data_IF_750131707121
#
_entry.id   IF_750131707121
#
_cell.length_a   1.000
_cell.length_b   1.000
_cell.length_c   1.000
_cell.angle_alpha   90.00
_cell.angle_beta   90.00
_cell.angle_gamma   90.00
#
_symmetry.space_group_name_H-M   'P 1'
#
loop_
_entity.id
_entity.type
_entity.pdbx_description
1 polymer ?
#
# COMPACT_ATOMS: atom_id res chain seq x y z
N UNK A 1 -5.90 -19.57 -21.74
CA UNK A 1 -4.56 -18.86 -21.62
C UNK A 1 -3.08 -20.34 -22.08
N UNK A 2 -2.61 -20.14 -22.57
CA UNK A 2 -1.05 -20.73 -23.49
C UNK A 2 0.28 -20.42 -22.51
N UNK A 3 0.27 -21.22 -21.37
CA UNK A 3 1.44 -21.13 -20.75
C UNK A 3 2.54 -21.70 -21.59
N UNK A 4 3.79 -21.33 -21.92
CA UNK A 4 4.85 -22.30 -22.13
C UNK A 4 4.77 -22.12 -24.03
N UNK A 5 4.54 -21.19 -24.60
CA UNK A 5 4.28 -20.90 -25.75
C UNK A 5 5.34 -20.61 -26.29
N UNK A 6 5.88 -21.05 -27.28
CA UNK A 6 7.16 -20.76 -27.75
C UNK A 6 6.62 -20.22 -29.45
N UNK A 7 6.73 -19.14 -29.91
CA UNK A 7 6.02 -18.37 -31.10
C UNK A 7 7.31 -18.15 -32.37
N UNK A 8 8.19 -18.56 -32.13
CA UNK A 8 9.49 -18.53 -33.00
C UNK A 8 10.22 -19.74 -32.62
N UNK A 9 10.73 -20.59 -33.66
CA UNK A 9 11.74 -21.96 -33.70
C UNK A 9 12.77 -21.96 -33.23
N UNK A 10 13.24 -20.99 -32.62
CA UNK A 10 14.70 -20.12 -31.78
C UNK A 10 14.39 -19.84 -30.02
N UNK A 11 13.10 -20.09 -29.77
CA UNK A 11 12.29 -19.95 -28.67
C UNK A 11 12.94 -18.45 -28.16
N UNK A 12 13.21 -17.62 -28.88
CA UNK A 12 13.24 -16.05 -28.42
C UNK A 12 12.14 -15.46 -27.88
N UNK A 13 10.82 -15.79 -28.29
CA UNK A 13 9.46 -15.13 -27.95
C UNK A 13 9.32 -16.27 -27.16
N UNK A 14 8.41 -16.52 -25.83
CA UNK A 14 7.74 -17.45 -25.85
C UNK A 14 6.75 -16.89 -24.57
N UNK A 15 5.83 -16.77 -24.24
CA UNK A 15 4.84 -16.82 -22.98
C UNK A 15 5.27 -17.23 -21.78
N UNK A 16 6.23 -16.48 -21.41
CA UNK A 16 6.82 -16.97 -19.61
C UNK A 16 6.04 -16.05 -18.97
N UNK A 17 5.72 -16.53 -17.99
CA UNK A 17 4.78 -15.49 -16.88
C UNK A 17 4.02 -16.23 -16.24
N UNK A 18 3.85 -16.81 -15.08
CA UNK A 18 2.63 -16.60 -14.50
C UNK A 18 1.98 -15.53 -14.14
N UNK A 19 1.89 -14.61 -14.94
CA UNK A 19 1.13 -13.61 -14.55
C UNK A 19 0.84 -13.29 -16.37
N UNK A 20 -0.48 -13.54 -17.19
CA UNK A 20 -0.24 -13.07 -18.65
C UNK A 20 -0.88 -11.39 -18.60
N UNK A 21 -1.38 -10.88 -17.16
CA UNK A 21 -1.93 -9.37 -17.36
C UNK A 21 -1.55 -9.20 -16.13
N UNK A 22 -1.36 -7.79 -16.13
CA UNK A 22 -0.95 -6.63 -15.04
C UNK A 22 -1.79 -6.07 -14.78
N UNK A 23 -2.23 -6.19 -13.56
CA UNK A 23 -3.49 -5.51 -13.33
C UNK A 23 -3.12 -4.02 -12.87
N UNK A 24 -4.05 -3.18 -12.95
CA UNK A 24 -4.06 -1.81 -12.40
C UNK A 24 -4.52 -1.44 -11.28
N UNK A 25 -5.32 -2.52 -10.69
CA UNK A 25 -5.69 -2.63 -9.48
C UNK A 25 -4.87 -3.55 -8.37
N UNK A 26 -4.77 -3.53 -7.37
CA UNK A 26 -3.69 -4.09 -6.06
C UNK A 26 -4.33 -4.43 -5.04
N UNK A 27 -5.06 -5.61 -4.57
CA UNK A 27 -5.24 -5.67 -3.07
C UNK A 27 -4.13 -6.14 -2.07
N UNK A 28 -4.29 -4.77 -1.17
CA UNK A 28 -2.83 -5.17 0.07
C UNK A 28 -3.47 -5.12 1.41
N UNK A 29 -2.58 -6.01 2.17
CA UNK A 29 -3.24 -6.30 3.50
C UNK A 29 -2.09 -4.72 4.15
N UNK A 30 -2.82 -3.86 5.30
CA UNK A 30 -2.20 -3.12 5.32
C UNK A 30 -2.04 -3.75 6.88
N UNK A 31 -0.98 -3.63 8.53
CA UNK A 31 -0.88 -3.70 9.24
C UNK A 31 -1.38 -2.91 10.27
N UNK A 32 -1.96 -2.59 11.03
CA UNK A 32 -2.14 -1.11 12.14
C UNK A 32 -2.09 -1.86 13.21
N UNK A 33 -1.46 -1.23 14.35
CA UNK A 33 -1.69 -1.36 15.78
C UNK A 33 -1.90 -0.19 16.69
N UNK A 34 -2.31 -0.33 17.88
CA UNK A 34 -3.18 0.74 18.46
C UNK A 34 -2.76 0.05 20.49
N UNK A 35 -2.94 1.43 21.26
CA UNK A 35 -2.22 1.18 22.46
C UNK A 35 -3.75 1.01 23.05
N UNK A 36 -4.68 2.04 22.87
CA UNK A 36 -6.18 2.22 23.16
C UNK A 36 -7.01 2.01 21.85
N UNK A 37 -8.44 1.17 22.21
CA UNK A 37 -9.08 1.12 21.34
C UNK A 37 -10.44 1.63 21.95
N UNK A 38 -10.10 2.21 23.46
CA UNK A 38 -10.95 3.04 24.04
C UNK A 38 -10.59 4.20 24.40
N UNK A 39 -11.95 5.03 24.06
CA UNK A 39 -11.62 6.45 23.54
C UNK A 39 -11.94 7.08 22.61
N UNK A 40 -12.11 8.41 22.64
CA UNK A 40 -12.61 9.80 21.96
C UNK A 40 -12.19 9.47 20.22
N UNK A 41 -10.78 8.64 20.28
CA UNK A 41 -9.77 9.39 19.13
C UNK A 41 -10.16 7.99 17.97
N UNK A 42 -10.96 7.28 18.44
CA UNK A 42 -11.89 6.22 17.71
C UNK A 42 -10.65 5.49 16.31
N UNK A 43 -10.94 6.02 15.41
CA UNK A 43 -9.81 5.50 14.23
C UNK A 43 -8.36 5.98 14.54
N UNK A 44 -8.18 7.02 14.81
CA UNK A 44 -6.70 7.75 14.96
C UNK A 44 -5.52 7.42 16.24
N UNK A 45 -6.45 6.30 17.08
CA UNK A 45 -5.50 5.65 17.80
C UNK A 45 -4.77 4.12 16.85
N UNK A 46 -5.28 4.27 15.67
CA UNK A 46 -4.45 2.85 14.95
C UNK A 46 -2.96 3.55 13.79
N UNK A 47 -2.52 2.83 13.98
CA UNK A 47 -0.98 3.42 13.37
C UNK A 47 -0.20 2.13 12.48
N UNK A 48 -0.39 2.74 11.40
CA UNK A 48 0.11 1.91 10.63
C UNK A 48 1.41 1.19 10.77
N UNK A 49 2.02 0.28 9.84
CA UNK A 49 3.09 -0.05 9.73
C UNK A 49 3.40 0.07 8.31
N UNK A 50 4.69 0.89 8.16
CA UNK A 50 5.12 0.89 6.79
C UNK A 50 6.44 0.19 6.00
N UNK A 51 5.86 -0.46 4.94
CA UNK A 51 6.63 -1.61 3.95
C UNK A 51 7.52 -0.59 3.20
N UNK A 52 8.71 -1.45 2.96
CA UNK A 52 10.25 -1.11 2.18
C UNK A 52 9.45 -0.69 0.58
N UNK A 53 8.55 -1.86 0.53
CA UNK A 53 8.57 -1.41 -1.15
C UNK A 53 6.71 -1.92 -1.74
N UNK A 54 6.03 -2.28 -1.14
CA UNK A 54 5.00 -2.48 -1.02
C UNK A 54 3.97 -1.14 -0.75
N UNK A 55 3.40 -1.06 -1.92
CA UNK A 55 1.83 0.12 -1.61
C UNK A 55 1.62 0.91 -0.29
N UNK A 56 1.36 1.42 0.17
CA UNK A 56 0.96 2.30 1.83
C UNK A 56 0.27 3.39 1.98
N UNK A 57 1.35 4.51 2.24
CA UNK A 57 1.38 5.74 1.83
C UNK A 57 0.85 6.29 0.45
N UNK A 58 -0.27 6.83 0.24
CA UNK A 58 -1.07 6.82 -0.99
C UNK A 58 -0.26 7.93 -1.98
N UNK A 59 0.68 9.09 -1.26
CA UNK A 59 1.54 10.01 -1.63
C UNK A 59 2.86 9.03 -2.52
N UNK A 60 3.16 7.98 -2.13
CA UNK A 60 4.27 7.34 -2.16
C UNK A 60 4.23 6.54 -3.49
N UNK A 61 4.94 6.98 -4.29
CA UNK A 61 5.14 6.03 -5.68
C UNK A 61 5.99 4.96 -5.62
N UNK A 62 5.88 3.59 -6.78
CA UNK A 62 6.55 2.79 -6.23
C UNK A 62 8.05 2.51 -6.34
N UNK A 63 9.01 1.81 -5.64
CA UNK A 63 9.99 1.78 -5.53
C UNK A 63 10.68 1.07 -6.45
N UNK A 64 12.04 1.33 -6.93
CA UNK A 64 13.19 0.60 -7.82
C UNK A 64 13.63 -0.44 -6.64
N UNK A 65 12.84 -1.87 -7.17
CA UNK A 65 13.32 -2.95 -6.31
C UNK A 65 14.86 -3.49 -6.58
N UNK A 66 15.35 -3.57 -8.05
CA UNK A 66 16.25 -4.31 -8.12
C UNK A 66 17.32 -4.07 -7.53
N UNK A 67 18.26 -4.87 -7.26
CA UNK A 67 18.49 -6.84 -7.46
C UNK A 67 17.92 -7.10 -6.22
N UNK A 68 17.62 -6.73 -4.73
CA UNK A 68 16.84 -7.38 -4.00
C UNK A 68 15.22 -7.75 -4.18
N UNK A 69 14.74 -8.57 -3.45
CA UNK A 69 13.35 -9.01 -3.30
C UNK A 69 13.22 -8.75 -1.86
N UNK A 70 11.96 -8.02 -1.17
CA UNK A 70 11.87 -7.81 0.32
C UNK A 70 11.02 -9.20 0.05
N UNK A 71 11.15 -10.28 0.60
CA UNK A 71 10.32 -11.25 0.90
C UNK A 71 8.87 -11.14 1.54
N UNK A 72 9.02 -10.37 2.88
CA UNK A 72 7.64 -10.05 3.51
C UNK A 72 6.51 -9.07 2.49
N UNK A 73 7.12 -8.08 1.91
CA UNK A 73 6.19 -7.05 1.10
C UNK A 73 5.29 -7.99 -0.26
N UNK A 74 6.37 -9.62 -0.25
CA UNK A 74 6.03 -10.26 -1.65
C UNK A 74 4.53 -11.45 -0.65
N UNK A 75 5.17 -11.93 0.46
CA UNK A 75 4.41 -13.18 1.37
C UNK A 75 2.91 -12.10 1.49
N UNK A 76 2.71 -11.40 1.53
CA UNK A 76 1.61 -10.40 2.33
C UNK A 76 1.04 -9.93 1.22
N UNK A 77 1.78 -9.72 0.05
CA UNK A 77 0.58 -9.45 -1.57
C UNK A 77 0.02 -10.92 -1.57
N UNK A 78 0.94 -12.20 -1.55
CA UNK A 78 0.38 -13.72 -1.77
C UNK A 78 -0.91 -13.61 -0.53
N UNK A 79 -0.84 -13.05 0.81
CA UNK A 79 -1.49 -13.43 1.53
C UNK A 79 -2.85 -12.40 1.21
N UNK A 80 -2.52 -11.19 1.02
CA UNK A 80 -3.69 -10.30 0.41
C UNK A 80 -4.90 -10.99 -0.43
N UNK A 81 -4.21 -12.18 -1.20
CA UNK A 81 -5.19 -12.58 -2.10
C UNK A 81 -6.03 -14.33 -1.61
N UNK A 82 -5.75 -14.31 -0.74
CA UNK A 82 -6.15 -15.56 0.50
C UNK A 82 -7.28 -15.11 0.93
N UNK A 83 -8.22 -15.65 1.35
CA UNK A 83 -9.66 -15.71 1.92
C UNK A 83 -9.76 -15.13 3.30
N UNK A 84 -7.91 -15.72 3.94
CA UNK A 84 -8.61 -15.73 5.58
C UNK A 84 -6.89 -16.00 5.68
N UNK A 85 -6.60 -15.31 7.37
CA UNK A 85 -5.31 -15.01 7.74
C UNK A 85 -4.78 -16.75 8.03
N UNK A 86 -5.86 -17.81 7.70
CA UNK A 86 -5.44 -18.80 8.62
C UNK A 86 -4.21 -19.89 7.35
N UNK A 87 -5.05 -19.50 6.06
CA UNK A 87 -4.31 -19.55 4.48
C UNK A 87 -3.12 -18.91 4.41
N UNK A 88 -2.35 -18.13 5.87
CA UNK A 88 -1.06 -18.00 5.55
C UNK A 88 -0.48 -17.74 7.42
N UNK A 89 -0.13 -18.88 8.07
CA UNK A 89 0.38 -19.64 9.72
C UNK A 89 1.27 -18.42 9.88
N UNK A 90 2.15 -18.22 9.24
CA UNK A 90 3.01 -17.09 9.53
C UNK A 90 2.61 -15.97 9.83
N UNK A 91 1.69 -15.06 9.54
CA UNK A 91 1.00 -14.50 10.05
C UNK A 91 0.67 -14.14 11.02
N UNK A 92 0.25 -14.68 11.86
CA UNK A 92 0.15 -15.43 13.33
C UNK A 92 1.39 -14.39 14.43
N UNK A 93 2.41 -15.15 13.62
CA UNK A 93 3.75 -14.95 14.48
C UNK A 93 4.23 -13.59 14.08
N UNK A 94 4.09 -13.35 12.99
CA UNK A 94 4.45 -11.55 12.53
C UNK A 94 3.64 -10.65 13.86
N UNK A 95 2.41 -10.66 13.38
CA UNK A 95 1.71 -10.36 14.55
C UNK A 95 1.61 -10.07 15.86
N UNK A 96 2.19 -11.41 16.31
CA UNK A 96 2.66 -11.76 18.04
C UNK A 96 3.65 -10.98 18.10
N UNK A 97 4.76 -11.07 17.33
CA UNK A 97 5.91 -10.56 17.26
C UNK A 97 6.10 -8.98 17.28
N UNK A 98 4.79 -8.09 16.49
CA UNK A 98 4.31 -6.75 16.38
C UNK A 98 3.78 -6.10 17.80
N UNK A 99 3.38 -7.06 18.49
CA UNK A 99 2.26 -7.05 20.02
C UNK A 99 3.84 -7.38 20.70
N UNK A 100 4.75 -7.99 21.18
CA UNK A 100 5.67 -8.09 21.67
C UNK A 100 6.90 -6.44 21.58
N UNK A 101 6.05 -5.64 20.53
CA UNK A 101 7.50 -4.37 19.79
C UNK A 101 8.96 -5.13 19.96
N UNK A 102 8.85 -6.31 18.93
CA UNK A 102 10.39 -6.80 18.70
C UNK A 102 11.19 -5.90 17.91
N UNK A 103 11.98 -4.90 17.61
CA UNK A 103 12.81 -4.09 17.25
C UNK A 103 13.40 -4.35 15.86
N UNK A 104 13.92 -5.46 16.23
CA UNK A 104 14.69 -6.38 15.26
C UNK A 104 13.77 -6.74 14.12
N UNK A 105 12.52 -7.64 14.24
CA UNK A 105 11.92 -7.74 13.69
C UNK A 105 11.21 -6.80 13.00
N UNK A 106 10.89 -5.51 13.43
CA UNK A 106 10.16 -4.20 12.62
C UNK A 106 11.35 -3.50 11.76
N UNK A 107 12.25 -3.24 12.85
CA UNK A 107 13.77 -2.95 11.66
C UNK A 107 13.86 -3.40 10.42
N UNK A 108 14.40 -4.82 10.77
CA UNK A 108 14.43 -6.12 9.34
C UNK A 108 13.68 -5.88 8.25
N UNK A 109 11.86 -5.71 8.57
CA UNK A 109 11.49 -6.28 7.83
C UNK A 109 10.49 -4.91 7.18
N UNK A 110 10.16 -3.94 8.25
CA UNK A 110 9.36 -2.76 7.72
C UNK A 110 10.30 -1.48 7.68
N UNK A 111 9.68 -0.08 6.35
CA UNK A 111 10.18 0.99 6.77
C UNK A 111 10.27 1.76 8.13
N UNK A 112 9.29 1.07 8.50
CA UNK A 112 9.27 2.16 9.46
C UNK A 112 8.33 1.64 10.81
N UNK A 113 8.88 2.30 12.01
CA UNK A 113 8.06 1.76 13.41
C UNK A 113 7.16 2.90 13.89
N UNK A 114 5.65 2.89 13.96
CA UNK A 114 5.04 3.50 14.42
C UNK A 114 5.22 3.79 15.58
N UNK A 115 6.19 3.40 16.02
CA UNK A 115 6.07 2.76 17.81
C UNK A 115 7.84 2.98 17.76
N UNK A 116 8.62 3.61 17.18
CA UNK A 116 9.96 3.59 17.56
C UNK A 116 10.60 4.66 18.59
N UNK A 117 11.19 4.56 19.58
CA UNK A 117 11.65 4.87 20.46
C UNK A 117 10.15 5.27 21.35
N UNK A 118 9.34 4.74 21.55
CA UNK A 118 8.02 4.72 22.71
C UNK A 118 8.38 3.74 23.76
N UNK A 119 8.28 4.06 25.05
CA UNK A 119 8.30 3.25 26.02
C UNK A 119 7.29 2.41 25.93
N UNK A 120 5.73 2.32 25.95
CA UNK A 120 4.99 1.32 25.43
C UNK A 120 4.64 0.63 24.44
N UNK A 121 4.52 -0.66 24.45
CA UNK A 121 4.00 -1.25 23.21
C UNK A 121 2.51 -1.19 22.82
N UNK A 122 2.62 -1.63 21.78
CA UNK A 122 0.91 -1.86 21.14
C UNK A 122 0.22 -2.70 21.76
N UNK A 123 -0.78 -2.53 22.33
CA UNK A 123 -1.85 -4.10 22.86
C UNK A 123 -2.79 -4.64 21.75
N UNK A 124 -3.34 -3.76 21.09
CA UNK A 124 -3.80 -3.99 19.74
C UNK A 124 -3.78 -4.33 18.49
N UNK A 125 -4.05 -5.40 17.82
CA UNK A 125 -3.22 -5.17 16.22
C UNK A 125 -4.91 -5.37 15.33
N UNK A 126 -4.62 -5.14 14.34
CA UNK A 126 -5.50 -5.73 13.44
C UNK A 126 -4.90 -5.54 11.75
N UNK A 127 -5.29 -6.89 10.87
CA UNK A 127 -5.02 -6.72 9.30
C UNK A 127 -6.56 -6.15 8.56
N UNK A 128 -6.45 -5.32 7.80
CA UNK A 128 -7.24 -4.76 7.00
C UNK A 128 -7.10 -4.82 5.51
N UNK A 129 -7.74 -5.07 4.84
CA UNK A 129 -7.86 -4.96 3.19
C UNK A 129 -8.18 -4.14 2.47
N UNK A 130 -7.24 -3.22 1.91
CA UNK A 130 -7.39 -2.18 0.94
C UNK A 130 -6.90 -2.67 -0.69
N UNK A 131 -7.92 -1.69 -1.33
CA UNK A 131 -7.60 -2.22 -3.12
C UNK A 131 -6.92 -0.58 -3.48
N UNK A 132 -5.78 -0.61 -4.04
CA UNK A 132 -4.78 0.32 -4.33
C UNK A 132 -5.11 0.51 -6.27
N UNK A 133 -5.21 1.27 -6.50
CA UNK A 133 -5.34 1.98 -7.90
C UNK A 133 -4.53 2.93 -8.11
N UNK A 134 -4.10 3.18 -9.08
CA UNK A 134 -3.45 4.67 -9.66
C UNK A 134 -4.36 5.54 -9.66
N UNK A 135 -3.95 6.64 -8.97
CA UNK A 135 -4.52 8.15 -9.26
C UNK A 135 -4.34 8.63 -10.15
N UNK A 136 -5.60 8.37 -10.88
CA UNK A 136 -6.03 8.97 -12.31
C UNK A 136 -5.83 10.70 -12.46
N UNK A 137 -4.82 11.74 -13.09
CA UNK A 137 -4.67 12.79 -13.08
C UNK A 137 -5.74 13.21 -14.10
N UNK A 138 -6.45 14.34 -13.23
CA UNK A 138 -7.78 15.29 -15.07
C UNK A 138 -6.42 15.62 -15.51
N UNK A 139 -6.79 14.84 -16.90
CA UNK A 139 -6.08 14.84 -18.01
C UNK A 139 -6.33 16.77 -18.16
N UNK A 140 -4.86 17.56 -18.59
CA UNK A 140 -5.49 18.72 -18.38
C UNK A 140 -6.47 18.82 -19.97
N UNK A 141 -7.03 19.58 -19.63
CA UNK A 141 -8.00 20.11 -20.91
C UNK A 141 -6.95 20.29 -22.14
N UNK A 142 -6.82 19.85 -22.76
CA UNK A 142 -5.66 20.37 -24.37
C UNK A 142 -7.20 20.86 -24.72
N UNK A 143 -5.82 22.36 -24.70
CA UNK A 143 -6.44 23.75 -25.05
C UNK A 143 -6.60 23.22 -26.68
N UNK A 144 -8.24 23.29 -26.87
CA UNK A 144 -7.87 23.80 -28.72
C UNK A 144 -7.59 25.04 -28.95
N UNK A 145 -6.20 24.61 -29.41
CA UNK A 145 -6.31 26.47 -29.87
C UNK A 145 -6.80 25.88 -31.11
N UNK A 146 -8.11 26.88 -31.49
CA UNK A 146 -8.90 27.12 -32.64
C UNK A 146 -7.90 28.25 -33.20
N UNK A 147 -6.93 27.61 -34.60
CA UNK A 147 -5.86 28.97 -35.24
C UNK A 147 -7.41 29.41 -35.93
N UNK A 148 -7.78 30.29 -35.51
CA UNK A 148 -8.19 31.71 -36.30
C UNK A 148 -7.15 32.73 -36.69
N UNK A 149 -6.79 32.07 -37.86
CA UNK A 149 -6.05 32.93 -38.97
C UNK A 149 -6.69 34.63 -39.19
N UNK A 150 -6.61 35.15 -38.76
CA UNK A 150 -6.62 36.74 -39.22
C UNK A 150 -6.09 38.02 -38.39
N UNK A 151 -5.06 38.41 -39.16
CA UNK A 151 -4.40 39.46 -39.46
C UNK A 151 -4.44 40.21 -38.17
N UNK A 152 -2.96 40.71 -37.79
CA UNK A 152 -2.26 41.91 -37.67
C UNK A 152 -2.53 42.77 -36.88
N UNK A 153 -1.85 43.95 -36.29
CA UNK A 153 -1.13 44.54 -35.39
C UNK A 153 -2.22 45.75 -33.83
N UNK A 154 -1.67 45.47 -33.50
CA UNK A 154 -0.75 46.72 -32.48
C UNK A 154 -0.15 46.31 -31.06
N UNK A 155 1.25 46.60 -30.69
CA UNK A 155 1.04 47.64 -29.28
C UNK A 155 0.01 46.96 -28.53
N UNK A 156 0.93 46.30 -27.21
CA UNK A 156 1.11 47.19 -26.10
C UNK A 156 1.13 46.32 -24.42
N UNK A 157 1.98 46.39 -23.62
CA UNK A 157 2.27 46.07 -22.74
C UNK A 157 0.91 45.43 -21.51
N UNK A 158 1.20 44.07 -20.87
CA UNK A 158 0.60 43.87 -20.07
C UNK A 158 1.48 42.95 -18.87
N UNK A 159 1.55 43.71 -18.07
CA UNK A 159 2.29 42.84 -16.67
C UNK A 159 1.11 41.91 -16.35
N UNK A 160 1.38 40.52 -16.54
CA UNK A 160 1.02 39.72 -15.98
C UNK A 160 1.62 38.88 -14.85
N UNK A 161 1.68 39.75 -13.85
CA UNK A 161 1.70 39.20 -12.15
C UNK A 161 1.36 37.95 -12.10
N UNK A 162 2.09 36.85 -12.22
CA UNK A 162 1.51 35.69 -11.69
C UNK A 162 1.95 35.00 -10.24
N UNK A 163 1.03 36.04 -9.80
CA UNK A 163 1.02 35.83 -7.85
C UNK A 163 1.17 34.03 -8.34
N UNK A 164 1.33 32.91 -8.13
CA UNK A 164 1.65 31.81 -7.54
C UNK A 164 2.36 31.73 -6.64
N UNK A 165 1.08 32.22 -5.28
CA UNK A 165 1.03 31.90 -4.17
C UNK A 165 0.94 30.29 -4.27
N UNK A 166 2.23 29.88 -3.36
CA UNK A 166 2.76 28.69 -2.91
C UNK A 166 1.91 28.37 -2.17
N UNK A 167 0.65 28.78 -1.85
CA UNK A 167 -0.13 27.36 -1.00
C UNK A 167 0.70 26.29 -0.50
N UNK A 168 0.59 26.09 0.55
CA UNK A 168 0.94 24.35 0.80
C UNK A 168 0.46 23.41 -0.06
N UNK A 169 0.86 23.16 -1.03
CA UNK A 169 -0.20 22.13 -1.81
C UNK A 169 0.31 20.84 -1.63
N UNK A 170 -0.16 20.13 -0.48
CA UNK A 170 -0.32 18.74 -0.10
C UNK A 170 0.03 17.95 -1.75
N UNK A 171 1.30 17.24 -1.60
CA UNK A 171 1.64 16.68 -3.31
C UNK A 171 0.36 15.48 -3.29
N UNK A 172 -0.08 15.95 -4.75
CA UNK A 172 -0.96 14.91 -5.21
C UNK A 172 -0.48 13.76 -5.02
N UNK A 173 -2.05 12.24 -4.43
CA UNK A 173 -1.43 11.68 -4.46
C UNK A 173 -1.23 10.46 -5.61
N UNK A 174 -0.35 9.74 -5.49
CA UNK A 174 0.11 8.86 -5.99
C UNK A 174 -1.03 7.37 -6.26
N UNK A 175 -1.66 7.07 -5.28
CA UNK A 175 -2.45 5.78 -5.55
C UNK A 175 -3.70 6.49 -4.66
N UNK A 176 -4.64 5.84 -5.19
CA UNK A 176 -6.35 5.50 -4.44
C UNK A 176 -6.48 4.54 -3.69
N UNK A 177 -6.75 4.44 -2.86
CA UNK A 177 -6.87 3.55 -1.66
C UNK A 177 -8.01 3.55 -0.92
N UNK A 178 -8.61 2.61 -1.22
CA UNK A 178 -10.41 2.02 -0.84
C UNK A 178 -10.57 1.38 0.31
N UNK A 179 -10.78 1.16 1.70
CA UNK A 179 -11.29 -0.09 2.34
C UNK A 179 -12.13 -1.02 1.62
N UNK A 180 -11.82 -2.37 1.85
CA UNK A 180 -11.62 -4.00 1.33
C UNK A 180 -13.30 -4.17 2.77
N UNK A 181 -12.12 -4.32 3.50
CA UNK A 181 -12.45 -4.77 4.76
C UNK A 181 -11.43 -5.92 5.75
N UNK A 182 -12.39 -6.36 6.60
CA UNK A 182 -11.21 -6.91 7.50
C UNK A 182 -10.70 -8.11 7.90
N UNK A 183 -9.17 -8.19 7.58
CA UNK A 183 -9.02 -9.27 7.23
C UNK A 183 -8.86 -10.68 8.17
N UNK A 184 -8.54 -9.81 9.58
CA UNK A 184 -8.02 -10.06 10.73
C UNK A 184 -7.99 -8.67 11.64
N UNK A 185 -8.11 -9.34 13.49
CA UNK A 185 -9.51 -10.58 13.44
C UNK A 185 -10.54 -10.48 12.87
N UNK A 186 -11.41 -11.36 12.96
CA UNK A 186 -13.02 -11.03 11.91
C UNK A 186 -14.19 -10.58 13.10
N UNK A 187 -13.61 -10.17 14.17
CA UNK A 187 -14.46 -9.85 15.21
C UNK A 187 -13.50 -9.11 16.20
N UNK A 188 -14.56 -8.05 16.62
CA UNK A 188 -13.40 -7.36 17.56
C UNK A 188 -11.82 -6.68 17.48
N UNK A 189 -11.09 -6.90 18.52
CA UNK A 189 -9.76 -6.64 18.28
C UNK A 189 -8.70 -7.69 18.74
N UNK A 190 -7.56 -7.67 18.12
CA UNK A 190 -6.26 -9.05 18.26
C UNK A 190 -5.68 -8.58 19.53
N UNK A 191 -5.54 -9.44 20.87
CA UNK A 191 -4.41 -9.12 21.74
C UNK A 191 -3.54 -9.90 21.60
N UNK A 192 -2.69 -10.19 22.24
CA UNK A 192 -1.53 -11.09 22.56
C UNK A 192 -1.87 -12.39 22.47
N UNK A 193 -3.00 -12.26 23.47
CA UNK A 193 -3.51 -13.36 24.19
C UNK A 193 -4.39 -14.02 23.12
N UNK A 194 -5.75 -13.38 22.50
CA UNK A 194 -6.31 -14.08 21.09
C UNK A 194 -5.49 -14.35 20.36
N UNK A 195 -4.54 -13.99 19.78
CA UNK A 195 -3.01 -14.54 18.67
C UNK A 195 -2.68 -16.06 19.18
N UNK A 196 -2.24 -16.23 20.60
CA UNK A 196 -1.76 -17.45 20.84
C UNK A 196 -2.95 -18.43 21.15
N UNK A 197 -4.21 -18.18 21.09
CA UNK A 197 -5.58 -18.79 21.05
C UNK A 197 -5.67 -19.30 19.87
N UNK A 198 -5.51 -18.16 18.96
CA UNK A 198 -5.52 -18.79 17.56
C UNK A 198 -4.68 -19.76 16.88
N UNK A 199 -3.61 -19.40 17.58
CA UNK A 199 -2.42 -20.36 17.29
C UNK A 199 -2.71 -21.30 17.75
N UNK A 200 -2.75 -21.94 18.77
CA UNK A 200 -3.05 -23.26 19.37
C UNK A 200 -4.70 -23.53 18.90
N UNK A 201 -5.46 -23.04 18.16
CA UNK A 201 -6.21 -24.10 17.39
C UNK A 201 -5.68 -24.50 15.97
N UNK A 202 -4.87 -23.95 15.29
CA UNK A 202 -4.15 -24.25 14.11
C UNK A 202 -3.10 -25.48 14.03
N UNK A 203 -2.75 -25.80 15.66
CA UNK A 203 -1.87 -26.85 15.84
C UNK A 203 -2.48 -27.98 16.31
N UNK A 204 -4.37 -28.04 16.24
CA UNK A 204 -4.59 -28.97 16.83
C UNK A 204 -4.91 -29.57 15.35
#
# INVERSE_FOLDING_TARGET
QRMNAYFDPLRLVGSYGAFGTVSTERIELVISSARSVTGDDGENCWREYTHKVKPGPVDKGPRWISPYHYRLDWQLWIAALRPDIVSSPWMFELLNKLLDGDNEVTNCLFANDPWEGEKERPKYIRVDRYLYKYHEKEKAKRGKSEIDNSNENSNENNNNNNNNNATDATPEPYWDREYVGRFYPKRGVATVQSIQADIALLER
#
